data_IF_022421011455
#
_entry.id   IF_022421011455
#
_cell.length_a   1.000
_cell.length_b   1.000
_cell.length_c   1.000
_cell.angle_alpha   90.00
_cell.angle_beta   90.00
_cell.angle_gamma   90.00
#
_symmetry.space_group_name_H-M   'P 1'
#
loop_
_entity.id
_entity.type
_entity.pdbx_description
1 polymer ?
#
# COMPACT_ATOMS: atom_id res chain seq x y z
N UNK A 1 -2.01 33.73 -38.71
CA UNK A 1 -1.77 34.35 -40.24
C UNK A 1 -0.78 33.16 -40.49
N UNK A 2 -0.74 32.41 -41.21
CA UNK A 2 0.12 31.38 -42.19
C UNK A 2 0.45 31.57 -43.66
N UNK A 3 1.13 32.24 -44.16
CA UNK A 3 1.45 32.62 -45.50
C UNK A 3 1.56 31.53 -46.43
N UNK A 4 0.95 31.31 -47.49
CA UNK A 4 1.32 29.47 -48.15
C UNK A 4 2.25 30.08 -49.37
N UNK A 5 2.81 29.56 -49.90
CA UNK A 5 3.98 29.26 -51.06
C UNK A 5 3.21 29.94 -52.13
N UNK A 6 4.26 31.35 -53.10
CA UNK A 6 3.81 31.99 -54.07
C UNK A 6 3.98 31.00 -55.31
N UNK A 7 3.13 31.10 -56.15
CA UNK A 7 3.56 30.24 -57.23
C UNK A 7 4.74 30.78 -58.03
N UNK A 8 5.51 30.23 -58.81
CA UNK A 8 6.14 30.15 -59.92
C UNK A 8 5.11 29.89 -61.01
N UNK A 9 5.72 30.22 -62.68
CA UNK A 9 6.91 30.94 -63.16
C UNK A 9 6.56 32.10 -63.91
N UNK A 10 7.14 33.12 -63.97
CA UNK A 10 7.51 34.02 -65.20
C UNK A 10 8.22 33.23 -66.47
N UNK A 11 8.08 32.34 -67.13
CA UNK A 11 9.26 32.25 -68.60
C UNK A 11 9.93 32.67 -69.23
N UNK A 12 10.90 32.76 -69.32
CA UNK A 12 11.89 33.50 -70.16
C UNK A 12 11.41 33.58 -71.91
N UNK A 13 11.15 34.68 -72.14
CA UNK A 13 10.75 34.95 -73.39
C UNK A 13 11.80 34.29 -74.41
N UNK A 14 11.11 33.28 -74.87
CA UNK A 14 11.71 32.95 -75.98
C UNK A 14 10.74 33.39 -77.46
N UNK A 15 11.81 34.01 -78.07
CA UNK A 15 10.89 34.57 -78.90
C UNK A 15 10.41 33.87 -80.46
N UNK A 16 9.20 33.48 -80.78
CA UNK A 16 8.87 32.64 -81.36
C UNK A 16 9.09 33.14 -82.82
N UNK A 17 9.97 33.11 -83.30
CA UNK A 17 10.37 32.77 -85.28
C UNK A 17 9.17 32.40 -85.72
N UNK A 18 7.95 33.28 -85.93
CA UNK A 18 6.72 32.49 -86.87
C UNK A 18 7.55 32.06 -88.03
N UNK A 19 7.58 31.23 -88.71
CA UNK A 19 7.99 30.88 -90.17
C UNK A 19 6.34 30.65 -90.80
N UNK A 20 6.26 31.13 -92.05
CA UNK A 20 4.93 31.60 -93.17
C UNK A 20 5.92 30.77 -93.99
N UNK A 21 5.28 29.26 -94.61
CA UNK A 21 5.78 28.59 -95.61
C UNK A 21 4.74 28.50 -96.83
N UNK A 22 5.25 29.30 -97.99
CA UNK A 22 4.20 28.85 -99.31
C UNK A 22 4.38 27.35 -99.86
N UNK A 23 3.43 26.79 -100.59
CA UNK A 23 3.27 25.71 -100.77
C UNK A 23 4.52 25.58 -102.17
N UNK A 24 5.25 24.32 -102.27
CA UNK A 24 5.49 23.27 -103.06
C UNK A 24 7.33 23.27 -103.73
N UNK A 25 8.04 22.67 -103.24
CA UNK A 25 9.22 22.08 -103.89
C UNK A 25 9.60 20.92 -102.96
N UNK A 26 10.27 19.83 -104.11
CA UNK A 26 10.98 18.71 -103.71
C UNK A 26 11.54 18.54 -102.36
N UNK A 27 11.36 17.20 -101.51
CA UNK A 27 12.34 16.71 -100.78
C UNK A 27 13.96 16.27 -100.84
N UNK A 28 14.88 17.40 -100.63
CA UNK A 28 16.42 17.02 -100.65
C UNK A 28 16.69 17.50 -99.39
N UNK A 29 17.69 16.28 -98.61
CA UNK A 29 18.04 16.10 -97.24
C UNK A 29 18.19 17.44 -96.42
N UNK A 30 17.76 17.25 -95.29
CA UNK A 30 18.08 18.29 -94.11
C UNK A 30 17.99 17.73 -93.15
N UNK A 31 19.58 17.52 -92.32
CA UNK A 31 19.61 16.43 -91.37
C UNK A 31 18.98 17.55 -90.19
N UNK A 32 18.39 16.64 -89.38
CA UNK A 32 17.80 16.95 -87.96
C UNK A 32 16.56 17.03 -88.63
N UNK A 33 15.19 16.01 -88.42
CA UNK A 33 14.00 16.45 -88.35
C UNK A 33 13.43 17.02 -87.20
N UNK A 34 12.29 18.22 -87.76
CA UNK A 34 11.44 18.48 -86.88
C UNK A 34 10.33 18.65 -86.90
N UNK A 35 9.84 18.00 -85.34
CA UNK A 35 8.14 17.40 -85.55
C UNK A 35 7.19 18.72 -85.26
N UNK A 36 6.17 18.75 -85.99
CA UNK A 36 5.59 19.21 -85.44
C UNK A 36 3.94 19.20 -85.60
N UNK A 37 3.52 19.68 -84.11
CA UNK A 37 2.49 19.48 -83.45
C UNK A 37 1.29 20.19 -83.89
N UNK A 38 0.04 19.83 -83.71
CA UNK A 38 -1.03 20.61 -84.14
C UNK A 38 -1.99 20.92 -82.81
N UNK A 39 -1.75 22.22 -82.55
CA UNK A 39 -2.69 22.19 -81.47
C UNK A 39 -3.97 23.13 -81.67
N UNK A 40 -5.14 22.51 -81.17
CA UNK A 40 -6.80 23.20 -81.74
C UNK A 40 -6.72 24.30 -80.50
N UNK A 41 -5.99 25.53 -80.43
CA UNK A 41 -6.88 26.81 -79.90
C UNK A 41 -8.61 26.51 -79.79
N UNK A 42 -9.09 26.25 -78.93
CA UNK A 42 -10.23 26.85 -78.82
C UNK A 42 -10.81 28.06 -78.20
N UNK A 43 -10.26 28.93 -78.39
CA UNK A 43 -10.56 30.10 -78.17
C UNK A 43 -12.00 30.69 -78.22
N UNK A 44 -12.70 31.30 -77.57
CA UNK A 44 -14.12 31.28 -77.59
C UNK A 44 -14.77 32.39 -78.89
N UNK A 45 -13.64 33.03 -79.53
CA UNK A 45 -13.92 33.64 -80.63
C UNK A 45 -14.39 33.23 -81.62
N UNK A 46 -14.51 33.07 -83.12
CA UNK A 46 -15.12 31.88 -83.56
C UNK A 46 -13.75 31.69 -85.15
N UNK A 47 -12.28 32.22 -84.60
CA UNK A 47 -11.42 32.22 -85.75
C UNK A 47 -10.53 30.58 -85.13
N UNK A 48 -10.78 29.37 -85.01
CA UNK A 48 -10.13 27.99 -85.06
C UNK A 48 -8.81 28.42 -85.63
N UNK A 49 -7.98 29.30 -85.30
CA UNK A 49 -6.49 29.24 -85.14
C UNK A 49 -5.72 27.68 -85.03
N UNK A 50 -5.42 27.56 -86.19
CA UNK A 50 -4.39 25.90 -86.39
C UNK A 50 -3.21 26.54 -86.16
N UNK A 51 -2.66 26.81 -84.77
CA UNK A 51 -1.44 26.82 -84.78
C UNK A 51 -0.32 25.61 -84.76
N UNK A 52 0.96 25.27 -86.09
CA UNK A 52 1.25 24.97 -85.58
C UNK A 52 2.76 25.06 -84.70
N UNK A 53 3.27 24.30 -83.88
CA UNK A 53 4.82 24.13 -83.06
C UNK A 53 5.42 23.39 -84.16
N UNK A 54 6.53 23.91 -84.15
CA UNK A 54 7.81 23.26 -84.53
C UNK A 54 8.52 23.16 -83.67
N UNK A 55 9.20 21.80 -83.03
CA UNK A 55 9.99 21.08 -82.47
C UNK A 55 11.27 20.29 -83.10
N UNK A 56 12.18 20.73 -82.22
CA UNK A 56 13.74 20.44 -82.72
C UNK A 56 13.43 18.73 -82.09
N UNK A 57 13.83 18.09 -82.62
CA UNK A 57 14.13 16.20 -82.51
C UNK A 57 14.65 16.20 -81.12
N UNK A 58 15.57 17.27 -81.04
CA UNK A 58 16.48 17.07 -79.67
C UNK A 58 15.59 18.02 -78.32
N UNK A 59 14.49 18.92 -78.87
CA UNK A 59 14.18 19.72 -77.73
C UNK A 59 13.14 18.75 -77.59
N UNK A 60 11.90 17.89 -78.41
CA UNK A 60 11.37 16.86 -77.36
C UNK A 60 11.77 15.56 -76.89
N UNK A 61 12.86 15.29 -77.35
CA UNK A 61 13.56 14.02 -76.31
C UNK A 61 13.97 14.41 -75.12
N UNK A 62 14.30 16.40 -74.85
CA UNK A 62 14.68 16.60 -73.93
C UNK A 62 13.35 16.96 -72.83
N UNK A 63 12.06 17.29 -73.57
CA UNK A 63 10.67 17.77 -72.89
C UNK A 63 10.34 16.24 -72.21
N UNK A 64 10.91 14.79 -73.28
CA UNK A 64 10.35 13.96 -72.86
C UNK A 64 11.20 12.97 -71.45
N UNK A 65 12.30 13.58 -71.93
CA UNK A 65 13.12 12.92 -70.65
C UNK A 65 12.58 13.63 -69.49
N UNK A 66 12.52 15.00 -69.42
CA UNK A 66 12.06 15.54 -68.04
C UNK A 66 10.84 14.96 -67.72
N UNK A 67 9.60 14.82 -68.43
CA UNK A 67 8.15 13.88 -68.12
C UNK A 67 8.65 12.82 -68.00
N UNK A 68 9.44 12.26 -68.14
CA UNK A 68 9.86 10.75 -67.23
C UNK A 68 10.42 11.21 -65.98
N UNK A 69 11.62 12.25 -65.92
CA UNK A 69 11.86 12.30 -64.62
C UNK A 69 10.94 12.83 -63.59
N UNK A 70 10.22 13.94 -63.89
CA UNK A 70 9.06 14.33 -62.90
C UNK A 70 7.71 12.58 -62.76
N UNK A 71 7.42 12.27 -63.45
CA UNK A 71 6.84 11.04 -63.19
C UNK A 71 7.77 10.17 -62.47
N UNK A 72 8.80 9.81 -62.67
CA UNK A 72 9.49 9.10 -61.55
C UNK A 72 10.01 10.21 -60.30
N UNK A 73 9.86 11.27 -60.25
CA UNK A 73 9.74 11.88 -58.95
C UNK A 73 8.37 11.58 -58.30
N UNK A 74 7.71 12.25 -59.15
CA UNK A 74 5.72 11.51 -58.49
C UNK A 74 5.59 10.37 -58.17
N UNK A 75 6.09 9.37 -58.66
CA UNK A 75 6.01 8.02 -57.79
C UNK A 75 7.00 7.95 -56.64
N UNK A 76 7.92 8.38 -56.85
CA UNK A 76 8.44 8.72 -55.40
C UNK A 76 8.13 9.57 -54.37
N UNK A 77 7.33 10.18 -54.25
CA UNK A 77 6.86 10.97 -53.40
C UNK A 77 5.14 10.43 -53.43
N UNK A 78 4.54 9.32 -53.97
CA UNK A 78 3.53 8.51 -54.05
C UNK A 78 3.93 7.32 -52.75
N UNK A 79 5.00 7.24 -53.00
CA UNK A 79 5.05 5.91 -52.24
C UNK A 79 5.80 5.82 -51.11
N UNK A 80 6.04 7.22 -50.78
CA UNK A 80 6.69 7.96 -49.51
C UNK A 80 5.26 8.26 -48.74
N UNK A 81 4.43 9.25 -49.41
CA UNK A 81 3.16 9.50 -48.69
C UNK A 81 2.39 8.56 -48.04
N UNK A 82 2.08 6.78 -49.32
CA UNK A 82 1.52 6.18 -48.76
C UNK A 82 2.43 5.24 -47.31
N UNK A 83 3.68 5.40 -47.31
CA UNK A 83 4.25 4.74 -46.08
C UNK A 83 4.26 5.64 -44.94
N UNK A 84 4.07 6.97 -45.40
CA UNK A 84 3.59 7.95 -43.53
C UNK A 84 2.35 8.05 -43.11
N UNK A 85 1.40 7.34 -44.38
CA UNK A 85 0.34 7.40 -43.97
C UNK A 85 -0.30 6.22 -43.38
N UNK A 86 0.26 4.95 -43.60
CA UNK A 86 0.25 3.36 -43.23
C UNK A 86 0.93 3.67 -41.69
N UNK A 87 1.95 4.55 -41.59
CA UNK A 87 2.82 4.91 -39.99
C UNK A 87 1.88 5.87 -39.35
N UNK A 88 1.19 6.41 -39.62
CA UNK A 88 0.07 7.56 -39.19
C UNK A 88 -0.71 6.30 -38.35
N UNK A 89 -1.54 5.99 -39.51
CA UNK A 89 -2.63 5.23 -39.41
C UNK A 89 -2.35 4.03 -37.92
N UNK A 90 -1.01 3.33 -37.68
CA UNK A 90 -0.98 2.24 -36.68
C UNK A 90 -0.52 3.07 -35.73
N UNK A 91 -0.06 4.62 -35.51
CA UNK A 91 0.27 5.13 -34.69
C UNK A 91 -1.37 6.03 -34.09
N UNK A 92 -1.78 6.12 -35.08
CA UNK A 92 -3.42 6.84 -34.24
C UNK A 92 -4.10 5.23 -33.98
N UNK A 93 -4.32 4.09 -34.53
CA UNK A 93 -4.67 2.67 -34.00
C UNK A 93 -3.91 2.68 -31.98
N UNK A 94 -2.80 2.22 -32.19
CA UNK A 94 -2.04 2.21 -30.98
C UNK A 94 -2.40 3.33 -29.94
N UNK A 95 -2.36 4.56 -30.66
CA UNK A 95 -2.75 5.49 -29.35
C UNK A 95 -4.25 5.29 -29.05
N UNK A 96 -4.97 5.29 -29.97
CA UNK A 96 -6.65 4.12 -29.58
C UNK A 96 -6.85 3.12 -28.46
N UNK A 97 -5.89 2.20 -28.70
CA UNK A 97 -6.26 1.20 -28.06
C UNK A 97 -5.79 1.69 -26.93
N UNK A 98 -4.54 1.88 -26.74
CA UNK A 98 -3.88 2.75 -24.98
C UNK A 98 -4.95 3.80 -24.57
N UNK A 99 -6.05 4.12 -25.14
CA UNK A 99 -6.71 5.16 -24.23
C UNK A 99 -8.03 4.26 -23.87
N UNK A 100 -8.05 3.37 -25.04
CA UNK A 100 -9.26 2.41 -24.32
C UNK A 100 -8.96 1.32 -23.06
N UNK A 101 -7.58 0.91 -22.80
CA UNK A 101 -7.02 0.80 -21.71
C UNK A 101 -7.14 1.70 -20.63
N UNK A 102 -6.88 3.18 -20.45
CA UNK A 102 -7.60 4.20 -19.83
C UNK A 102 -9.23 3.77 -19.02
N UNK A 103 -10.26 3.21 -19.84
CA UNK A 103 -11.48 3.20 -19.53
C UNK A 103 -11.19 1.53 -18.55
N UNK A 104 -10.17 0.45 -18.57
CA UNK A 104 -10.21 0.12 -17.38
C UNK A 104 -9.66 0.67 -15.99
N UNK A 105 -8.93 1.80 -15.87
CA UNK A 105 -8.31 2.54 -15.27
C UNK A 105 -9.52 3.57 -14.80
N UNK A 106 -10.64 3.67 -15.18
CA UNK A 106 -11.89 4.58 -14.76
C UNK A 106 -12.66 3.39 -13.88
N UNK A 107 -12.87 1.90 -14.83
CA UNK A 107 -13.29 0.99 -13.69
C UNK A 107 -12.92 1.05 -12.78
N UNK A 108 -11.31 0.53 -12.69
CA UNK A 108 -10.48 0.13 -11.52
C UNK A 108 -11.03 1.60 -10.71
N UNK A 109 -11.07 2.97 -10.59
CA UNK A 109 -11.41 4.04 -10.00
C UNK A 109 -12.53 3.96 -9.48
N UNK A 110 -13.70 3.78 -10.10
CA UNK A 110 -14.76 3.18 -10.11
C UNK A 110 -15.12 2.81 -8.67
N UNK A 111 -14.73 1.04 -8.96
CA UNK A 111 -14.79 -0.21 -8.10
C UNK A 111 -14.12 0.43 -6.42
N UNK A 112 -12.86 1.35 -6.77
CA UNK A 112 -12.42 2.05 -5.51
C UNK A 112 -13.44 2.97 -4.91
N UNK A 113 -13.94 3.64 -5.56
CA UNK A 113 -14.66 5.10 -5.04
C UNK A 113 -15.94 4.19 -4.11
N UNK A 114 -16.88 2.93 -4.59
CA UNK A 114 -17.67 2.30 -4.25
C UNK A 114 -17.08 1.84 -2.83
N UNK A 115 -15.58 0.90 -2.53
CA UNK A 115 -15.23 0.51 -1.27
C UNK A 115 -15.06 1.54 -0.65
N UNK A 116 -14.69 2.68 -0.65
CA UNK A 116 -14.31 3.92 0.14
C UNK A 116 -15.66 4.36 0.86
N UNK A 117 -17.01 4.26 -0.41
CA UNK A 117 -18.04 4.76 0.03
C UNK A 117 -18.78 3.54 1.71
N UNK A 118 -18.59 2.92 1.08
CA UNK A 118 -18.74 1.82 1.87
C UNK A 118 -18.21 1.45 2.96
N UNK A 119 -16.73 1.61 3.07
CA UNK A 119 -16.15 1.92 4.58
C UNK A 119 -16.28 2.96 5.39
N UNK A 120 -16.93 4.32 4.86
CA UNK A 120 -17.42 5.48 5.28
C UNK A 120 -18.71 4.74 5.94
N UNK A 121 -19.72 4.13 4.92
CA UNK A 121 -20.90 3.83 5.72
C UNK A 121 -20.49 2.99 6.85
N UNK A 122 -19.68 1.62 7.29
CA UNK A 122 -19.51 0.98 7.89
C UNK A 122 -19.06 2.03 8.92
N UNK A 123 -17.96 2.56 8.89
CA UNK A 123 -17.10 3.54 10.09
C UNK A 123 -18.63 4.66 10.67
N UNK A 124 -19.56 4.92 9.88
CA UNK A 124 -20.51 5.51 10.20
C UNK A 124 -21.29 4.76 11.49
N UNK A 125 -21.98 3.50 11.05
CA UNK A 125 -22.39 2.69 11.89
C UNK A 125 -21.83 2.28 12.64
N UNK A 126 -20.67 1.99 12.93
CA UNK A 126 -19.75 1.74 13.86
C UNK A 126 -19.76 2.61 14.98
N UNK A 127 -19.52 4.01 14.14
CA UNK A 127 -19.72 5.24 15.59
C UNK A 127 -20.82 5.24 15.88
N UNK A 128 -22.18 4.83 15.11
CA UNK A 128 -23.33 4.83 15.89
C UNK A 128 -23.78 3.89 17.09
N UNK A 129 -22.72 2.55 16.43
CA UNK A 129 -23.28 1.71 17.27
C UNK A 129 -22.77 1.85 19.02
N UNK A 130 -21.14 2.28 18.60
CA UNK A 130 -20.74 2.76 19.73
C UNK A 130 -21.13 3.92 20.78
N UNK A 131 -21.97 4.78 20.02
CA UNK A 131 -22.54 6.06 20.71
C UNK A 131 -23.75 4.77 21.56
N UNK A 132 -24.19 4.12 20.98
CA UNK A 132 -25.85 3.38 21.93
C UNK A 132 -25.05 2.63 22.49
N UNK A 133 -23.77 2.19 22.67
CA UNK A 133 -23.39 1.40 23.51
C UNK A 133 -22.92 2.39 24.84
N UNK A 134 -22.33 2.98 24.60
CA UNK A 134 -22.12 4.38 25.78
C UNK A 134 -23.55 4.65 26.36
N UNK A 135 -24.36 4.75 25.61
CA UNK A 135 -25.84 5.21 26.01
C UNK A 135 -26.10 4.50 26.73
N UNK A 136 -26.40 3.01 26.95
CA UNK A 136 -26.78 2.12 27.46
C UNK A 136 -25.98 1.71 28.96
N UNK A 137 -24.77 1.91 28.59
CA UNK A 137 -24.18 1.91 29.76
C UNK A 137 -24.50 2.79 30.93
N UNK A 138 -24.55 4.03 30.41
CA UNK A 138 -25.04 5.22 31.30
C UNK A 138 -25.94 5.20 31.92
N UNK A 139 -27.30 4.42 31.39
CA UNK A 139 -28.61 4.34 31.61
C UNK A 139 -28.39 3.51 32.67
N UNK A 140 -28.12 2.42 32.01
CA UNK A 140 -27.33 1.26 33.12
C UNK A 140 -27.12 1.29 34.99
N UNK A 141 -26.13 2.73 34.23
CA UNK A 141 -24.97 3.05 35.38
C UNK A 141 -25.91 4.48 36.09
N UNK A 142 -26.88 4.92 36.31
CA UNK A 142 -28.14 5.79 36.62
C UNK A 142 -28.92 4.88 37.21
N UNK A 143 -29.52 3.80 36.43
CA UNK A 143 -30.21 2.79 37.12
C UNK A 143 -29.39 2.59 38.29
N UNK A 144 -28.81 1.56 38.48
CA UNK A 144 -27.67 1.14 39.54
C UNK A 144 -27.50 2.41 40.81
N UNK A 145 -27.71 3.63 40.11
CA UNK A 145 -27.49 4.60 41.28
C UNK A 145 -28.79 5.06 41.99
N UNK A 146 -29.97 4.93 41.48
CA UNK A 146 -30.99 5.12 41.85
C UNK A 146 -31.47 4.03 42.96
N UNK A 147 -31.44 2.72 42.16
CA UNK A 147 -31.59 1.16 43.00
C UNK A 147 -30.72 1.19 44.31
N UNK A 148 -29.10 2.08 44.26
CA UNK A 148 -28.40 1.95 45.55
C UNK A 148 -29.09 2.61 46.55
N UNK A 149 -29.93 3.72 46.05
CA UNK A 149 -30.51 5.05 46.61
C UNK A 149 -31.73 4.67 47.70
N UNK A 150 -32.09 4.26 46.86
CA UNK A 150 -33.79 3.08 46.74
C UNK A 150 -33.27 1.81 48.09
N UNK A 151 -32.35 1.25 48.22
CA UNK A 151 -31.75 0.22 49.07
C UNK A 151 -31.39 1.29 50.55
N UNK A 152 -30.61 2.06 50.15
CA UNK A 152 -30.13 3.29 51.20
C UNK A 152 -31.14 3.68 51.83
N UNK A 153 -32.21 4.70 51.03
CA UNK A 153 -33.42 4.78 52.35
C UNK A 153 -34.17 3.70 52.99
N UNK A 154 -34.11 2.29 52.21
CA UNK A 154 -35.53 1.28 52.71
C UNK A 154 -34.45 0.92 54.17
N UNK A 155 -32.75 0.82 53.86
CA UNK A 155 -31.96 0.34 55.31
C UNK A 155 -32.29 1.71 56.10
N UNK A 156 -32.03 2.96 55.95
CA UNK A 156 -32.20 3.88 56.83
C UNK A 156 -33.82 3.64 57.76
N UNK A 157 -35.04 3.19 56.63
CA UNK A 157 -36.15 3.00 57.21
C UNK A 157 -36.20 1.86 58.00
N UNK A 158 -36.40 0.90 57.83
CA UNK A 158 -35.90 -0.29 59.16
C UNK A 158 -35.25 -0.29 60.15
N UNK A 159 -34.12 0.53 59.85
CA UNK A 159 -33.12 0.57 61.53
C UNK A 159 -33.66 1.93 62.02
N UNK A 160 -34.49 2.99 61.53
CA UNK A 160 -35.52 3.51 62.49
C UNK A 160 -36.18 2.91 63.13
N UNK A 161 -37.01 2.16 62.66
CA UNK A 161 -37.85 1.04 62.65
C UNK A 161 -37.75 0.10 64.35
N UNK A 162 -36.41 -0.47 63.87
CA UNK A 162 -35.98 -1.32 64.48
C UNK A 162 -35.49 -0.44 66.12
N UNK A 163 -35.33 0.42 65.61
CA UNK A 163 -34.69 1.47 67.22
C UNK A 163 -36.03 1.94 67.28
N UNK A 164 -37.22 2.12 67.03
CA UNK A 164 -38.44 2.35 67.70
C UNK A 164 -39.12 1.23 68.01
N UNK A 165 -38.97 -0.26 68.05
CA UNK A 165 -39.14 -1.70 68.50
C UNK A 165 -38.27 -1.64 69.74
N UNK A 166 -37.01 -1.42 69.72
CA UNK A 166 -36.89 -1.66 70.78
C UNK A 166 -36.40 -0.40 71.83
N UNK A 167 -36.68 0.90 71.79
CA UNK A 167 -37.64 1.66 72.43
C UNK A 167 -38.82 1.12 73.09
N UNK A 168 -39.93 0.66 72.54
CA UNK A 168 -40.95 -0.19 73.00
C UNK A 168 -40.59 -1.48 73.83
N UNK A 169 -39.43 -2.01 73.69
CA UNK A 169 -39.47 -3.40 74.29
C UNK A 169 -38.57 -2.75 75.59
N UNK A 170 -37.90 -1.40 75.85
CA UNK A 170 -37.50 -1.15 77.21
C UNK A 170 -38.78 -0.34 78.38
N UNK A 171 -39.56 0.18 77.06
CA UNK A 171 -40.55 0.79 77.92
C UNK A 171 -41.83 -0.24 78.70
N UNK A 172 -41.61 -1.19 77.41
CA UNK A 172 -42.81 -2.64 77.94
C UNK A 172 -41.99 -3.12 79.70
N UNK A 173 -40.76 -3.81 79.58
CA UNK A 173 -40.16 -3.55 80.52
C UNK A 173 -39.62 -3.06 81.77
N UNK A 174 -39.73 -1.98 81.92
CA UNK A 174 -40.31 -0.41 82.21
C UNK A 174 -41.37 -0.75 83.49
N UNK A 175 -42.30 -1.02 82.42
CA UNK A 175 -44.20 -1.14 83.29
C UNK A 175 -43.70 -2.58 83.64
N UNK A 176 -43.41 -3.72 83.05
CA UNK A 176 -43.48 -4.61 83.97
C UNK A 176 -43.15 -4.73 85.12
N UNK A 177 -41.01 -4.39 85.58
CA UNK A 177 -41.00 -3.82 87.04
C UNK A 177 -42.31 -3.18 87.58
N UNK A 178 -42.19 -1.90 87.14
CA UNK A 178 -43.22 -0.86 88.05
C UNK A 178 -44.54 -1.94 88.32
N UNK A 179 -45.41 -2.89 87.61
CA UNK A 179 -46.37 -3.28 87.97
C UNK A 179 -46.22 -4.62 88.85
N UNK A 180 -45.20 -5.20 88.73
CA UNK A 180 -43.94 -6.53 89.57
C UNK A 180 -44.23 -5.34 91.51
N UNK A 181 -43.89 -4.21 91.42
CA UNK A 181 -42.97 -3.57 92.39
C UNK A 181 -44.69 -3.04 93.31
N UNK A 182 -46.05 -2.64 91.98
CA UNK A 182 -46.99 -2.39 92.73
C UNK A 182 -47.75 -3.55 93.08
N UNK A 183 -48.02 -5.18 92.63
CA UNK A 183 -48.35 -5.99 93.24
C UNK A 183 -47.92 -6.18 94.60
N UNK A 184 -46.57 -5.99 94.67
CA UNK A 184 -45.27 -6.79 95.99
C UNK A 184 -46.66 -5.39 97.00
N UNK A 185 -46.48 -4.21 96.83
CA UNK A 185 -47.35 -3.25 97.47
C UNK A 185 -48.40 -3.17 97.99
N UNK A 186 -49.12 -3.86 97.06
CA UNK A 186 -50.87 -4.22 96.96
C UNK A 186 -50.76 -5.09 98.11
N UNK A 187 -50.23 -6.10 97.79
CA UNK A 187 -50.69 -7.30 98.97
C UNK A 187 -49.66 -6.91 100.11
N UNK A 188 -48.78 -6.44 100.51
CA UNK A 188 -48.30 -5.91 101.81
C UNK A 188 -49.69 -4.63 102.17
N UNK A 189 -49.83 -3.72 101.77
CA UNK A 189 -50.81 -3.02 102.41
C UNK A 189 -52.26 -3.85 102.73
N UNK A 190 -52.58 -4.70 101.95
CA UNK A 190 -53.89 -5.54 102.22
C UNK A 190 -53.54 -6.86 103.32
N UNK A 191 -52.49 -6.96 103.84
CA UNK A 191 -52.06 -7.59 104.67
C UNK A 191 -52.13 -6.61 105.71
N UNK A 192 -51.35 -5.76 105.97
CA UNK A 192 -51.53 -4.55 106.93
C UNK A 192 -52.70 -3.93 106.91
N UNK A 193 -54.03 -4.10 106.47
CA UNK A 193 -55.13 -3.95 106.89
C UNK A 193 -55.98 -5.36 107.22
N UNK A 194 -55.62 -5.82 107.20
CA UNK A 194 -55.75 -7.47 107.64
C UNK A 194 -55.69 -7.41 109.31
N UNK A 195 -54.53 -6.90 109.59
CA UNK A 195 -54.13 -6.69 111.13
C UNK A 195 -55.03 -6.09 111.50
N UNK A 196 -55.05 -5.00 110.83
CA UNK A 196 -55.63 -3.72 111.64
C UNK A 196 -56.93 -3.47 111.93
N UNK A 197 -57.73 -4.30 110.91
CA UNK A 197 -59.40 -4.23 111.34
C UNK A 197 -59.52 -5.73 111.09
N UNK A 198 -60.20 -6.21 112.09
CA UNK A 198 -60.43 -7.32 112.85
C UNK A 198 -61.71 -7.71 112.23
N UNK A 199 -62.20 -9.47 111.98
CA UNK A 199 -63.02 -9.23 110.87
C UNK A 199 -64.64 -9.50 111.14
N UNK A 200 -64.78 -7.91 111.08
CA UNK A 200 -66.72 -8.14 110.87
C UNK A 200 -66.78 -6.43 110.11
N UNK A 201 -67.58 -6.65 109.10
CA UNK A 201 -68.41 -5.63 107.87
C UNK A 201 -67.92 -6.53 106.39
N UNK A 202 -68.20 -8.24 106.26
CA UNK A 202 -68.80 -8.00 105.35
C UNK A 202 -70.29 -8.02 104.96
N UNK A 203 -70.25 -7.00 103.52
CA UNK A 203 -71.85 -7.17 103.11
C UNK A 203 -71.95 -5.78 101.75
N UNK A 204 -71.33 -4.69 102.45
CA UNK A 204 -71.06 -3.41 101.41
C UNK A 204 -69.77 -3.43 100.18
N UNK A 205 -69.03 -4.02 100.21
CA UNK A 205 -67.50 -4.39 99.58
C UNK A 205 -68.07 -4.96 98.25
N UNK A 206 -68.99 -5.94 98.07
CA UNK A 206 -68.51 -6.47 96.66
C UNK A 206 -69.52 -5.72 95.63
N UNK A 207 -69.94 -4.99 95.33
CA UNK A 207 -70.53 -4.20 94.19
C UNK A 207 -69.40 -3.54 94.07
N UNK A 208 -68.61 -3.05 94.98
CA UNK A 208 -67.44 -2.09 94.47
C UNK A 208 -66.06 -3.21 93.44
N UNK A 209 -65.95 -3.61 94.08
CA UNK A 209 -65.06 -5.31 94.06
C UNK A 209 -65.76 -6.24 92.12
N UNK A 210 -67.09 -6.34 92.24
CA UNK A 210 -67.34 -6.83 91.10
C UNK A 210 -67.29 -5.83 90.00
N UNK A 211 -67.76 -4.43 90.41
CA UNK A 211 -67.37 -3.44 88.91
C UNK A 211 -65.94 -3.43 88.88
N UNK A 212 -64.68 -2.89 89.84
CA UNK A 212 -63.04 -3.16 89.18
C UNK A 212 -62.84 -4.58 88.89
N UNK A 213 -63.24 -5.78 89.02
CA UNK A 213 -63.13 -7.06 88.65
C UNK A 213 -63.66 -7.23 86.73
N UNK A 214 -64.81 -6.44 86.61
CA UNK A 214 -65.36 -6.57 85.45
C UNK A 214 -64.38 -5.35 84.37
N UNK A 215 -63.82 -4.41 84.93
CA UNK A 215 -62.51 -3.40 84.60
C UNK A 215 -61.13 -3.63 83.99
N UNK A 216 -60.66 -5.17 85.00
CA UNK A 216 -59.82 -5.71 84.90
C UNK A 216 -59.46 -7.16 83.76
N UNK A 217 -60.96 -7.43 83.90
CA UNK A 217 -61.58 -8.14 82.73
C UNK A 217 -61.48 -7.64 81.32
N UNK A 218 -61.99 -6.62 81.29
CA UNK A 218 -62.65 -5.91 80.20
C UNK A 218 -60.52 -5.94 79.68
N UNK A 219 -59.69 -5.17 80.27
CA UNK A 219 -58.24 -4.77 80.41
C UNK A 219 -57.68 -5.75 79.39
N UNK A 220 -57.82 -7.17 80.48
CA UNK A 220 -57.17 -8.57 79.95
C UNK A 220 -57.59 -8.82 78.47
N UNK A 221 -59.02 -8.64 78.32
CA UNK A 221 -59.74 -8.90 77.03
C UNK A 221 -58.87 -7.81 76.02
N UNK A 222 -58.69 -6.78 75.93
CA UNK A 222 -57.95 -6.08 75.28
C UNK A 222 -57.10 -5.72 74.91
N UNK A 223 -56.21 -5.99 75.99
CA UNK A 223 -54.76 -6.39 75.81
C UNK A 223 -54.63 -7.61 74.93
N UNK A 224 -55.35 -8.77 75.35
CA UNK A 224 -55.00 -10.27 74.54
C UNK A 224 -55.95 -9.64 73.04
N UNK A 225 -56.51 -9.02 72.65
CA UNK A 225 -57.25 -8.64 71.15
C UNK A 225 -55.65 -7.83 70.81
N UNK A 226 -55.37 -6.92 71.59
CA UNK A 226 -54.26 -5.88 71.07
C UNK A 226 -52.92 -6.90 70.22
N UNK A 227 -52.42 -8.05 71.04
CA UNK A 227 -51.56 -8.68 70.91
C UNK A 227 -52.05 -9.76 69.69
N UNK A 228 -53.14 -10.02 69.38
CA UNK A 228 -53.28 -11.05 68.22
C UNK A 228 -53.58 -10.26 67.05
N UNK A 229 -54.42 -8.85 67.20
CA UNK A 229 -54.56 -7.36 66.45
C UNK A 229 -53.25 -7.76 65.88
N UNK A 230 -51.85 -7.66 66.65
CA UNK A 230 -50.45 -6.75 66.52
C UNK A 230 -49.65 -8.51 65.45
N UNK A 231 -50.38 -9.43 66.35
CA UNK A 231 -49.63 -10.36 65.52
C UNK A 231 -50.13 -11.00 63.88
N UNK A 232 -51.88 -10.77 63.50
CA UNK A 232 -52.61 -11.00 62.78
C UNK A 232 -52.05 -9.27 61.71
N UNK A 233 -51.06 -8.22 62.06
CA UNK A 233 -50.79 -7.69 60.86
C UNK A 233 -49.22 -7.85 60.59
N UNK A 234 -48.45 -8.41 61.75
CA UNK A 234 -47.49 -8.54 61.34
C UNK A 234 -47.22 -10.46 60.15
N UNK A 235 -47.83 -10.86 60.45
CA UNK A 235 -48.07 -11.69 59.55
C UNK A 235 -48.90 -11.87 58.07
N UNK A 236 -49.89 -10.41 57.92
CA UNK A 236 -50.00 -10.21 56.63
C UNK A 236 -49.00 -9.12 56.08
N UNK A 237 -48.05 -8.63 57.02
CA UNK A 237 -47.34 -7.58 56.43
C UNK A 237 -46.16 -8.91 55.55
N UNK A 238 -45.22 -9.81 56.18
CA UNK A 238 -44.55 -10.32 55.82
C UNK A 238 -45.15 -11.33 54.61
N UNK A 239 -46.70 -11.74 54.76
CA UNK A 239 -47.30 -12.13 53.65
C UNK A 239 -46.91 -11.23 52.49
N UNK A 240 -47.55 -10.18 52.50
CA UNK A 240 -47.56 -8.81 51.39
C UNK A 240 -46.20 -9.19 51.14
N UNK A 241 -44.93 -9.02 51.58
CA UNK A 241 -43.86 -8.85 51.52
C UNK A 241 -43.06 -10.26 50.46
N UNK A 242 -44.05 -11.14 51.27
CA UNK A 242 -42.98 -12.45 49.94
C UNK A 242 -43.79 -12.49 48.85
N UNK A 243 -45.06 -12.01 49.02
CA UNK A 243 -45.82 -11.80 47.58
C UNK A 243 -45.65 -10.67 46.54
N UNK A 244 -44.76 -9.73 46.92
CA UNK A 244 -43.63 -8.78 46.43
C UNK A 244 -42.38 -9.34 46.22
N UNK A 245 -41.90 -9.73 46.79
CA UNK A 245 -40.26 -10.60 46.40
C UNK A 245 -41.00 -11.30 45.18
N UNK A 246 -41.78 -12.19 45.00
CA UNK A 246 -42.36 -13.40 44.16
C UNK A 246 -42.47 -12.38 42.92
N UNK A 247 -43.38 -11.77 42.77
CA UNK A 247 -43.40 -10.80 41.88
C UNK A 247 -42.48 -10.16 41.23
N UNK A 248 -41.49 -9.40 41.53
CA UNK A 248 -40.09 -8.81 41.24
C UNK A 248 -39.42 -10.05 41.05
N UNK A 249 -39.25 -11.46 41.65
CA UNK A 249 -38.63 -12.56 40.94
C UNK A 249 -39.04 -12.97 39.79
N UNK A 250 -40.72 -13.38 38.92
CA UNK A 250 -40.79 -13.64 38.42
C UNK A 250 -41.13 -12.22 37.24
N UNK A 251 -40.65 -11.09 37.34
CA UNK A 251 -40.20 -10.46 36.38
C UNK A 251 -39.34 -10.35 35.94
N UNK A 252 -38.11 -10.29 36.63
CA UNK A 252 -36.72 -10.75 36.37
C UNK A 252 -36.79 -11.63 35.75
N UNK A 253 -37.23 -12.87 36.05
CA UNK A 253 -37.05 -14.18 35.28
C UNK A 253 -38.04 -14.05 33.54
N UNK A 254 -39.37 -13.39 33.02
CA UNK A 254 -39.50 -12.52 32.19
C UNK A 254 -38.97 -12.21 31.52
N UNK A 255 -37.80 -10.72 32.45
CA UNK A 255 -36.68 -10.14 31.54
C UNK A 255 -35.64 -10.82 30.72
N UNK A 256 -34.91 -12.08 31.50
CA UNK A 256 -34.16 -13.17 31.44
C UNK A 256 -34.61 -13.38 29.97
N UNK A 257 -35.99 -14.26 29.94
CA UNK A 257 -36.36 -15.28 29.21
C UNK A 257 -36.90 -14.38 27.87
N UNK A 258 -37.15 -12.86 27.79
CA UNK A 258 -36.83 -12.40 26.62
C UNK A 258 -35.04 -12.00 25.65
N UNK A 259 -34.34 -11.96 26.77
CA UNK A 259 -32.93 -11.56 26.56
C UNK A 259 -32.31 -12.70 25.72
N UNK A 260 -32.92 -14.09 26.04
CA UNK A 260 -32.65 -15.33 26.00
C UNK A 260 -33.29 -15.77 24.49
N UNK A 261 -34.46 -14.89 23.98
CA UNK A 261 -34.58 -15.06 23.10
C UNK A 261 -34.11 -13.97 21.61
N UNK A 262 -33.93 -12.96 22.47
CA UNK A 262 -33.01 -12.05 21.93
C UNK A 262 -32.06 -12.58 21.11
N UNK A 263 -31.10 -13.38 22.26
CA UNK A 263 -29.74 -13.69 21.90
C UNK A 263 -29.91 -14.84 20.68
N UNK A 264 -31.28 -15.84 20.93
CA UNK A 264 -30.93 -16.89 19.86
C UNK A 264 -31.51 -16.37 18.40
N UNK A 265 -32.20 -15.25 18.41
CA UNK A 265 -32.46 -14.58 17.03
C UNK A 265 -31.22 -13.70 16.71
N UNK A 266 -30.11 -13.28 17.55
CA UNK A 266 -29.46 -12.63 17.14
C UNK A 266 -28.11 -13.67 16.50
N UNK A 267 -28.04 -14.93 17.32
CA UNK A 267 -27.42 -15.82 16.77
C UNK A 267 -28.12 -16.99 15.59
N UNK A 268 -29.01 -16.72 14.87
CA UNK A 268 -29.67 -17.25 13.88
C UNK A 268 -29.28 -15.97 12.84
N UNK A 269 -29.20 -14.89 13.00
CA UNK A 269 -28.98 -13.92 12.14
C UNK A 269 -27.18 -14.06 12.22
N UNK A 270 -26.53 -13.84 13.07
CA UNK A 270 -24.85 -14.38 12.75
C UNK A 270 -24.69 -15.63 11.76
N UNK A 271 -25.16 -16.82 11.97
CA UNK A 271 -25.29 -17.95 11.10
C UNK A 271 -25.60 -17.55 9.78
N UNK A 272 -26.69 -16.52 9.66
CA UNK A 272 -26.80 -16.35 8.26
C UNK A 272 -25.93 -15.63 7.10
N UNK A 273 -25.84 -14.55 8.24
CA UNK A 273 -24.06 -13.55 7.49
C UNK A 273 -23.33 -14.26 7.58
N UNK A 274 -22.92 -15.51 8.24
CA UNK A 274 -21.75 -16.30 7.89
C UNK A 274 -21.87 -17.18 6.78
N UNK A 275 -22.95 -17.41 6.42
CA UNK A 275 -23.47 -18.45 5.68
C UNK A 275 -23.66 -17.41 3.94
N UNK A 276 -24.02 -15.93 4.10
CA UNK A 276 -24.20 -15.88 2.96
C UNK A 276 -22.57 -15.03 2.71
N UNK A 277 -21.70 -15.05 3.94
CA UNK A 277 -20.56 -14.35 3.57
C UNK A 277 -19.71 -15.48 2.56
N UNK A 278 -19.91 -16.63 3.49
CA UNK A 278 -19.39 -17.39 2.82
C UNK A 278 -19.72 -18.09 1.37
N UNK A 279 -20.99 -18.07 1.00
CA UNK A 279 -21.70 -17.92 -0.33
C UNK A 279 -21.05 -17.15 -1.52
N UNK A 280 -20.77 -15.80 -1.17
CA UNK A 280 -20.27 -14.61 -1.63
C UNK A 280 -18.72 -15.08 -1.78
N UNK A 281 -17.86 -15.94 -0.92
CA UNK A 281 -16.27 -15.80 -1.25
C UNK A 281 -15.81 -16.51 -2.15
N UNK A 282 -16.88 -17.76 -2.77
CA UNK A 282 -16.82 -18.41 -3.81
C UNK A 282 -17.12 -18.82 -4.87
N UNK A 283 -16.28 -17.90 -6.21
CA UNK A 283 -14.88 -18.49 -6.29
C UNK A 283 -13.75 -17.15 -6.54
N UNK A 284 -14.63 -16.18 -6.14
CA UNK A 284 -13.41 -15.03 -6.48
C UNK A 284 -12.23 -14.19 -5.37
N UNK A 285 -12.54 -14.85 -4.21
CA UNK A 285 -11.79 -14.57 -3.51
C UNK A 285 -10.35 -15.55 -3.43
N UNK A 286 -10.78 -16.94 -3.97
CA UNK A 286 -9.75 -17.59 -4.18
C UNK A 286 -8.91 -17.80 -5.51
N UNK A 287 -9.38 -16.88 -6.31
CA UNK A 287 -8.82 -16.00 -7.19
C UNK A 287 -7.91 -15.09 -6.60
N UNK A 288 -8.56 -14.47 -6.14
CA UNK A 288 -7.83 -13.17 -5.78
C UNK A 288 -6.25 -13.93 -4.60
N UNK A 289 -6.69 -14.83 -3.94
CA UNK A 289 -5.80 -14.92 -2.82
C UNK A 289 -4.61 -15.56 -3.92
N UNK A 290 -4.93 -16.21 -4.84
CA UNK A 290 -4.21 -17.22 -5.00
C UNK A 290 -2.93 -15.75 -6.29
N UNK A 291 -3.63 -14.64 -6.95
CA UNK A 291 -2.93 -13.85 -7.45
C UNK A 291 -1.74 -13.15 -6.57
N UNK A 292 -2.55 -12.71 -5.29
CA UNK A 292 -1.57 -12.12 -3.91
C UNK A 292 -0.73 -13.37 -3.24
N UNK A 293 -0.95 -14.51 -3.44
CA UNK A 293 0.24 -15.72 -3.39
C UNK A 293 1.41 -14.72 -4.08
N UNK A 294 1.21 -15.02 -5.61
CA UNK A 294 1.61 -15.46 -7.05
C UNK A 294 2.77 -13.94 -7.20
N UNK A 295 2.24 -12.87 -6.22
CA UNK A 295 2.88 -11.29 -6.59
C UNK A 295 3.38 -11.40 -5.44
N UNK A 296 3.26 -11.67 -4.06
CA UNK A 296 4.42 -12.06 -3.13
C UNK A 296 5.23 -12.39 -3.00
N UNK A 297 5.68 -13.94 -4.25
CA UNK A 297 6.48 -14.50 -4.59
C UNK A 297 7.40 -13.71 -5.38
N UNK A 298 6.93 -13.01 -6.92
CA UNK A 298 7.35 -12.59 -7.58
C UNK A 298 8.11 -11.25 -6.87
N UNK A 299 7.50 -10.69 -6.01
CA UNK A 299 8.29 -9.30 -4.96
C UNK A 299 9.19 -9.94 -4.60
N UNK A 300 9.48 -11.10 -3.96
CA UNK A 300 10.26 -11.82 -2.99
C UNK A 300 11.43 -12.17 -4.12
N UNK A 301 11.22 -12.65 -4.76
CA UNK A 301 12.23 -13.19 -6.23
C UNK A 301 13.35 -11.79 -6.57
N UNK A 302 11.88 -10.39 -6.55
CA UNK A 302 12.80 -8.89 -7.82
C UNK A 302 13.86 -8.42 -5.91
N UNK A 303 13.38 -9.00 -4.65
CA UNK A 303 14.08 -7.89 -3.83
C UNK A 303 15.55 -9.24 -3.48
N UNK A 304 15.26 -10.48 -3.73
CA UNK A 304 16.55 -11.57 -4.03
C UNK A 304 17.60 -11.20 -5.03
N UNK A 305 16.76 -10.64 -6.46
CA UNK A 305 17.66 -10.45 -7.09
C UNK A 305 18.46 -9.18 -7.13
N UNK A 306 17.61 -8.19 -6.08
CA UNK A 306 18.18 -6.60 -5.71
C UNK A 306 19.25 -6.75 -5.02
N UNK A 307 19.14 -7.78 -4.18
CA UNK A 307 19.90 -7.94 -3.10
C UNK A 307 21.45 -8.84 -3.65
N UNK A 308 20.90 -9.44 -4.92
CA UNK A 308 22.49 -10.33 -5.27
C UNK A 308 22.94 -9.34 -6.07
N UNK A 309 22.55 -8.25 -7.09
CA UNK A 309 22.85 -6.84 -7.52
C UNK A 309 23.88 -5.78 -6.53
N UNK A 310 23.06 -5.92 -5.66
CA UNK A 310 23.81 -5.19 -4.33
C UNK A 310 24.97 -5.86 -4.06
N UNK A 311 25.28 -7.25 -3.81
CA UNK A 311 26.21 -7.73 -3.18
C UNK A 311 27.27 -7.47 -4.01
N UNK A 312 26.72 -7.84 -5.86
CA UNK A 312 28.18 -7.61 -6.65
C UNK A 312 28.87 -6.57 -6.89
N UNK A 313 27.94 -4.99 -6.37
CA UNK A 313 28.47 -3.75 -6.68
C UNK A 313 29.10 -3.29 -5.38
N UNK A 314 28.88 -3.78 -4.30
CA UNK A 314 29.76 -3.63 -2.65
C UNK A 314 30.88 -4.23 -3.44
N UNK A 315 30.95 -5.46 -3.56
CA UNK A 315 32.32 -6.51 -3.90
C UNK A 315 33.29 -5.29 -4.88
N UNK A 316 32.87 -4.72 -5.73
CA UNK A 316 33.27 -3.88 -6.88
C UNK A 316 33.68 -2.71 -6.95
N UNK A 317 32.68 -2.09 -5.33
CA UNK A 317 33.32 -0.99 -5.07
C UNK A 317 34.39 -1.33 -4.00
N UNK A 318 34.60 -2.59 -3.64
CA UNK A 318 35.62 -2.85 -2.57
C UNK A 318 36.95 -3.35 -2.89
N UNK A 319 37.16 -3.78 -4.46
CA UNK A 319 38.01 -4.00 -5.25
C UNK A 319 38.65 -2.76 -6.06
N UNK A 320 37.58 -1.86 -6.30
CA UNK A 320 38.19 -0.15 -6.97
C UNK A 320 38.89 0.52 -5.73
N UNK A 321 38.35 -0.11 -4.53
CA UNK A 321 38.82 0.90 -3.33
C UNK A 321 40.37 0.20 -2.90
N UNK A 322 40.47 -0.90 -2.87
CA UNK A 322 41.50 -1.82 -2.64
C UNK A 322 42.51 -1.52 -4.17
N UNK A 323 42.38 -1.04 -5.39
CA UNK A 323 43.18 -0.57 -6.94
C UNK A 323 43.76 0.64 -6.25
N UNK A 324 42.59 1.84 -5.73
CA UNK A 324 42.60 3.07 -5.52
C UNK A 324 43.88 2.76 -4.38
N UNK A 325 44.31 2.31 -3.10
CA UNK A 325 45.00 2.08 -2.20
C UNK A 325 46.56 2.26 -2.71
N UNK A 326 46.30 0.95 -3.57
CA UNK A 326 47.42 0.35 -4.69
C UNK A 326 47.76 1.20 -4.91
N UNK A 327 47.30 1.98 -5.98
CA UNK A 327 47.98 3.32 -6.71
C UNK A 327 48.26 4.48 -5.95
N UNK A 328 47.65 4.74 -4.75
CA UNK A 328 48.14 5.05 -3.79
C UNK A 328 50.06 5.72 -3.20
N UNK A 329 50.29 4.02 -2.91
CA UNK A 329 51.07 3.53 -2.72
C UNK A 329 52.53 3.49 -3.68
N UNK A 330 52.29 3.08 -5.22
CA UNK A 330 52.81 3.12 -6.13
C UNK A 330 53.14 4.60 -6.42
N UNK A 331 52.10 5.88 -6.68
CA UNK A 331 52.63 7.14 -6.62
C UNK A 331 53.26 7.23 -5.26
N UNK A 332 53.14 7.44 -3.85
CA UNK A 332 54.44 7.17 -2.90
C UNK A 332 55.54 7.09 -3.54
N UNK A 333 55.60 5.54 -3.64
CA UNK A 333 57.11 5.42 -4.03
C UNK A 333 57.70 6.03 -5.61
N UNK A 334 56.84 6.39 -6.31
CA UNK A 334 57.50 7.71 -7.29
C UNK A 334 58.08 8.38 -7.45
N UNK A 335 57.15 9.26 -6.34
CA UNK A 335 57.32 10.36 -5.97
C UNK A 335 58.71 10.70 -5.06
N UNK A 336 58.95 9.69 -4.62
CA UNK A 336 60.61 9.22 -3.76
C UNK A 336 61.40 8.45 -4.68
N UNK A 337 61.38 7.89 -6.12
CA UNK A 337 62.43 7.60 -6.66
C UNK A 337 62.63 8.22 -7.46
N UNK A 338 61.73 9.30 -8.22
CA UNK A 338 61.97 10.34 -9.17
C UNK A 338 63.06 11.12 -9.04
N UNK A 339 63.13 11.78 -7.55
CA UNK A 339 64.06 13.14 -7.51
C UNK A 339 65.55 12.19 -7.71
N UNK A 340 65.71 10.78 -6.77
CA UNK A 340 66.56 9.98 -7.00
C UNK A 340 67.39 9.71 -8.48
N UNK A 341 66.25 9.51 -9.02
CA UNK A 341 67.05 9.29 -10.63
C UNK A 341 67.42 10.80 -11.39
N UNK A 342 66.36 11.62 -11.13
CA UNK A 342 67.26 12.94 -11.38
C UNK A 342 68.83 13.27 -10.94
N UNK A 343 68.56 13.25 -9.54
CA UNK A 343 70.16 13.24 -8.62
C UNK A 343 71.32 12.30 -9.08
N UNK A 344 71.20 11.41 -10.22
CA UNK A 344 71.96 10.23 -10.54
C UNK A 344 72.50 10.74 -12.17
N UNK A 345 71.26 11.16 -12.81
CA UNK A 345 71.29 11.38 -14.02
C UNK A 345 72.31 12.84 -14.13
N UNK A 346 72.26 13.94 -12.80
CA UNK A 346 73.15 15.10 -12.67
C UNK A 346 74.48 14.80 -12.53
N UNK A 347 74.49 13.37 -12.02
CA UNK A 347 75.93 12.90 -11.15
C UNK A 347 77.03 12.21 -12.58
N UNK A 348 75.83 11.69 -13.51
CA UNK A 348 76.12 11.39 -14.54
C UNK A 348 76.76 12.10 -15.87
N UNK A 349 75.84 13.04 -15.52
CA UNK A 349 76.16 14.26 -16.56
C UNK A 349 77.73 14.69 -16.21
N UNK A 350 78.01 15.54 -14.82
CA UNK A 350 79.04 15.78 -14.37
C UNK A 350 80.29 15.14 -14.62
N UNK A 351 79.79 13.54 -14.85
CA UNK A 351 80.79 12.43 -14.79
C UNK A 351 81.58 12.42 -16.57
N UNK A 352 80.17 12.89 -17.16
CA UNK A 352 80.25 12.42 -18.43
C UNK A 352 81.25 13.80 -19.18
N UNK A 353 80.65 15.13 -18.82
CA UNK A 353 81.45 16.27 -18.72
C UNK A 353 82.85 16.86 -18.47
N UNK A 354 83.44 15.72 -17.42
CA UNK A 354 84.67 15.21 -16.98
C UNK A 354 85.25 14.61 -17.88
N UNK A 355 84.93 13.43 -17.89
CA UNK A 355 85.56 13.02 -19.16
C UNK A 355 85.56 13.20 -20.50
N UNK A 356 84.68 14.07 -21.00
CA UNK A 356 84.52 14.77 -22.15
C UNK A 356 86.31 15.96 -22.34
N UNK A 357 85.86 16.37 -21.21
CA UNK A 357 87.00 17.42 -20.53
C UNK A 357 88.38 16.42 -20.79
N UNK A 358 88.90 15.89 -19.96
CA UNK A 358 90.09 14.48 -20.37
C UNK A 358 90.29 14.62 -21.73
N UNK A 359 89.45 13.65 -22.05
CA UNK A 359 89.49 13.61 -23.73
C UNK A 359 90.06 14.48 -24.62
N UNK A 360 89.46 15.84 -24.55
CA UNK A 360 89.87 17.07 -24.75
C UNK A 360 91.27 17.45 -24.56
N UNK A 361 91.56 17.28 -23.41
CA UNK A 361 92.90 17.94 -22.59
C UNK A 361 93.85 16.96 -22.95
N UNK A 362 94.06 15.49 -23.20
CA UNK A 362 94.40 14.32 -24.13
C UNK A 362 95.31 14.75 -25.10
N UNK A 363 96.83 14.94 -25.58
CA UNK A 363 97.19 14.82 -26.67
C UNK A 363 97.23 13.40 -27.34
N UNK A 364 96.41 14.18 -28.56
CA UNK A 364 96.10 12.68 -29.46
C UNK A 364 97.54 12.49 -30.10
N UNK A 365 98.16 11.48 -29.76
CA UNK A 365 99.19 10.36 -30.27
C UNK A 365 97.97 9.29 -31.53
N UNK A 366 98.27 9.81 -32.63
CA UNK A 366 97.09 8.70 -33.64
C UNK A 366 98.30 7.83 -33.71
N UNK A 367 97.76 6.59 -33.30
CA UNK A 367 98.17 5.13 -33.46
C UNK A 367 96.69 4.52 -33.51
N UNK A 368 97.04 4.08 -35.22
CA UNK A 368 95.94 3.10 -35.21
C UNK A 368 96.14 1.56 -34.61
N UNK A 369 94.95 1.06 -34.40
CA UNK A 369 95.07 0.09 -33.64
C UNK A 369 93.53 -1.42 -34.23
N UNK A 370 94.54 -2.02 -35.43
CA UNK A 370 93.21 -3.24 -35.86
C UNK A 370 92.30 -3.81 -35.18
N UNK A 371 90.84 -4.08 -35.93
CA UNK A 371 90.42 -4.79 -35.65
C UNK A 371 90.69 -6.44 -36.37
N UNK A 372 90.32 -6.85 -34.56
CA UNK A 372 90.37 -8.52 -35.17
C UNK A 372 89.18 -8.79 -34.93
N UNK A 373 88.31 -9.30 -36.23
CA UNK A 373 86.62 -9.82 -36.50
C UNK A 373 87.24 -11.66 -35.81
N UNK A 374 85.86 -11.44 -35.25
CA UNK A 374 85.84 -13.59 -35.12
C UNK A 374 84.44 -13.44 -36.03
N UNK A 375 84.17 -14.31 -37.17
CA UNK A 375 82.75 -14.33 -38.03
C UNK A 375 81.76 -15.94 -37.57
N UNK A 376 80.80 -15.11 -37.97
CA UNK A 376 79.59 -15.99 -37.78
C UNK A 376 79.62 -16.34 -39.16
N UNK A 377 79.32 -17.87 -39.57
CA UNK A 377 78.81 -18.56 -40.50
C UNK A 377 77.15 -18.72 -40.67
N UNK A 378 76.55 -18.10 -41.89
CA UNK A 378 75.19 -18.97 -42.30
C UNK A 378 75.56 -19.23 -43.70
N UNK A 379 75.31 -20.28 -43.87
CA UNK A 379 74.97 -20.31 -45.37
C UNK A 379 73.47 -20.87 -45.74
N UNK A 380 72.41 -20.95 -47.07
CA UNK A 380 71.15 -20.77 -46.94
C UNK A 380 70.60 -21.59 -48.00
N UNK A 381 69.66 -22.76 -48.03
CA UNK A 381 69.03 -23.33 -48.89
C UNK A 381 67.61 -23.42 -48.92
N UNK A 382 66.80 -23.68 -50.14
CA UNK A 382 65.58 -23.94 -50.66
C UNK A 382 64.53 -24.94 -50.25
N UNK A 383 62.74 -24.33 -50.11
CA UNK A 383 62.21 -25.32 -50.65
C UNK A 383 61.51 -26.55 -49.93
N UNK A 384 59.96 -26.12 -49.14
CA UNK A 384 58.96 -26.88 -49.02
C UNK A 384 58.84 -27.67 -48.45
N UNK A 385 57.50 -27.85 -47.66
CA UNK A 385 56.33 -29.16 -47.60
C UNK A 385 56.85 -29.52 -46.53
N UNK A 386 55.49 -29.88 -45.30
CA UNK A 386 55.03 -30.88 -44.17
C UNK A 386 55.84 -31.16 -43.61
N UNK A 387 55.14 -31.27 -42.62
CA UNK A 387 55.35 -31.96 -40.87
C UNK A 387 56.03 -31.04 -39.81
N UNK A 388 55.48 -31.22 -38.54
CA UNK A 388 55.37 -30.99 -37.58
C UNK A 388 56.48 -31.54 -36.85
N UNK A 389 57.52 -30.35 -35.87
CA UNK A 389 58.16 -31.67 -35.23
C UNK A 389 57.62 -31.59 -33.75
N UNK A 390 57.99 -32.09 -32.61
CA UNK A 390 57.59 -33.11 -31.35
C UNK A 390 57.76 -32.03 -30.60
N UNK A 391 56.98 -31.75 -29.03
CA UNK A 391 57.07 -30.80 -27.95
C UNK A 391 58.44 -31.44 -27.26
N UNK A 392 59.38 -30.31 -26.62
CA UNK A 392 59.95 -30.32 -25.06
C UNK A 392 59.68 -29.28 -24.58
N UNK A 393 59.13 -29.82 -23.39
CA UNK A 393 58.20 -28.97 -22.42
C UNK A 393 59.10 -28.21 -21.31
N UNK A 394 58.72 -26.99 -21.41
CA UNK A 394 59.12 -26.06 -20.37
C UNK A 394 57.61 -25.61 -19.53
N UNK A 395 57.66 -25.45 -18.32
CA UNK A 395 56.30 -25.54 -17.88
C UNK A 395 55.94 -23.90 -17.48
N UNK A 396 55.05 -23.66 -18.39
CA UNK A 396 54.98 -21.59 -18.35
C UNK A 396 53.88 -21.99 -17.06
N UNK A 397 54.22 -21.35 -16.38
CA UNK A 397 53.13 -21.41 -15.06
C UNK A 397 52.52 -20.37 -15.81
N UNK A 398 51.13 -20.63 -15.73
CA UNK A 398 50.26 -19.54 -15.81
C UNK A 398 49.26 -19.50 -14.83
N UNK A 399 49.84 -18.29 -14.24
CA UNK A 399 48.63 -17.73 -13.04
C UNK A 399 47.40 -17.38 -14.07
N UNK A 400 46.01 -17.75 -13.63
CA UNK A 400 45.33 -17.48 -14.18
C UNK A 400 43.98 -17.72 -12.45
N UNK A 401 43.23 -16.65 -12.45
CA UNK A 401 43.16 -16.43 -11.08
C UNK A 401 41.25 -16.72 -11.21
N UNK A 402 40.93 -16.77 -12.38
CA UNK A 402 39.15 -17.22 -12.57
C UNK A 402 39.03 -18.38 -13.11
N UNK A 403 39.43 -19.70 -12.58
CA UNK A 403 38.84 -20.71 -13.22
C UNK A 403 38.74 -21.52 -11.84
N UNK A 404 37.26 -21.00 -11.00
CA UNK A 404 36.44 -22.15 -10.07
C UNK A 404 35.63 -22.05 -9.84
N UNK A 405 34.47 -20.99 -10.79
CA UNK A 405 33.30 -20.72 -10.38
C UNK A 405 32.20 -21.03 -11.11
N UNK A 406 32.20 -22.17 -11.69
CA UNK A 406 31.64 -23.53 -12.55
C UNK A 406 31.40 -25.07 -12.15
N UNK A 407 31.19 -25.13 -11.01
CA UNK A 407 31.11 -26.65 -10.50
C UNK A 407 29.98 -26.46 -9.41
N UNK A 408 29.41 -25.51 -9.11
CA UNK A 408 28.78 -25.14 -8.08
C UNK A 408 27.25 -25.59 -8.34
N UNK A 409 26.74 -25.80 -10.17
CA UNK A 409 25.30 -25.34 -10.57
C UNK A 409 24.80 -26.77 -11.11
N UNK A 410 25.17 -28.01 -11.06
CA UNK A 410 24.78 -29.49 -11.18
C UNK A 410 24.83 -30.07 -10.06
N UNK A 411 24.83 -29.77 -8.88
CA UNK A 411 24.72 -31.20 -8.19
C UNK A 411 23.41 -30.78 -6.97
N UNK A 412 22.50 -29.29 -7.49
CA UNK A 412 21.06 -29.60 -6.43
C UNK A 412 19.94 -30.10 -7.61
N UNK A 413 20.15 -30.86 -8.08
CA UNK A 413 18.69 -31.83 -8.64
C UNK A 413 18.95 -33.06 -8.16
N UNK A 414 19.32 -33.66 -7.36
CA UNK A 414 19.12 -35.04 -7.23
C UNK A 414 19.32 -35.27 -5.24
N UNK A 415 17.84 -34.68 -4.67
CA UNK A 415 17.89 -35.08 -3.57
C UNK A 415 16.05 -34.56 -3.34
N UNK A 416 15.65 -35.17 -3.93
CA UNK A 416 13.72 -34.91 -3.70
C UNK A 416 13.04 -36.32 -4.11
N UNK A 417 13.65 -37.50 -3.69
CA UNK A 417 12.04 -38.34 -3.89
C UNK A 417 12.40 -39.35 -2.39
#
# INVERSE_FOLDING_TARGET
MRQGPLPPPEGSSTAWQLYHVPNGVSPEKLSHGVVYGVVHRSDKNHNKEMVVYGWSTSQLKQEMNYIKDVRETLEKVRKKMYGEYDEMKRKIQQLTSELTVSESLESHMQVQSVALDSFSVMNSSLTSASIELQKTLVDVALENTDIKDQIKNLKQTHEQSMEKLKEKQKQLETARIENELLKLKVQYEAAVDVILTGPDHGTNVECSQEANADVMREMTKKLYSQYEEKLREEEQKHKVEKETLIAETNRLLKRIGELDRLIQRMGEVILAIHKSVKITSSPSSTQQEKMATSLRERIKHLDDMVLCQQKKVKHMVEEVSFSKTTLCILNFCLEHILPRGDSLLGTNKELQDRLDYLMETQPRTDVETRDIGVGCDLLPSSTDNSSRPPEISKPLRTYTPFKRVLEFSTHSTRMSK
#
